data_IF_553171732337
#
_entry.id   IF_553171732337
#
_cell.length_a   1.000
_cell.length_b   1.000
_cell.length_c   1.000
_cell.angle_alpha   90.00
_cell.angle_beta   90.00
_cell.angle_gamma   90.00
#
_symmetry.space_group_name_H-M   'P 1'
#
loop_
_entity.id
_entity.type
_entity.pdbx_description
1 polymer ?
#
# COMPACT_ATOMS: atom_id res chain seq x y z
N UNK A 1 4.04 87.31 4.30
CA UNK A 1 4.67 86.50 3.89
C UNK A 1 5.14 86.09 5.66
N UNK A 2 5.57 84.89 6.47
CA UNK A 2 4.85 83.82 5.68
C UNK A 2 4.57 82.87 7.10
N UNK A 3 2.93 82.46 6.88
CA UNK A 3 2.08 81.93 7.95
C UNK A 3 2.81 81.12 8.87
N UNK A 4 2.62 80.81 9.99
CA UNK A 4 2.66 79.51 11.05
C UNK A 4 1.67 78.56 10.44
N UNK A 5 2.08 77.29 10.43
CA UNK A 5 1.45 76.00 10.59
C UNK A 5 1.34 75.35 11.83
N UNK A 6 0.34 75.23 12.59
CA UNK A 6 0.35 74.72 13.78
C UNK A 6 -0.36 73.01 13.23
N UNK A 7 0.46 71.99 13.31
CA UNK A 7 -0.09 70.85 12.91
C UNK A 7 -0.80 69.88 14.09
N UNK A 8 -2.54 70.15 13.90
CA UNK A 8 -2.88 69.40 15.22
C UNK A 8 -3.06 67.72 14.62
N UNK A 9 -2.00 67.16 16.22
CA UNK A 9 -1.78 66.19 16.51
C UNK A 9 -3.79 65.75 16.82
N UNK A 10 -4.31 65.18 15.89
CA UNK A 10 -5.47 64.17 16.34
C UNK A 10 -4.99 62.62 17.08
N UNK A 11 -5.13 62.94 18.07
CA UNK A 11 -5.00 61.73 18.75
C UNK A 11 -6.30 61.28 18.26
N UNK A 12 -6.30 59.95 17.68
CA UNK A 12 -7.33 59.09 17.45
C UNK A 12 -7.39 58.10 19.07
N UNK A 13 -8.09 58.61 19.76
CA UNK A 13 -8.20 57.39 21.07
C UNK A 13 -8.88 56.37 20.11
N UNK A 14 -8.15 55.42 20.48
CA UNK A 14 -8.97 53.53 20.31
C UNK A 14 -8.77 53.39 21.90
N UNK A 15 -10.45 53.94 21.71
CA UNK A 15 -11.88 53.05 22.30
C UNK A 15 -11.97 51.85 21.87
N UNK A 16 -11.01 51.19 23.51
CA UNK A 16 -11.40 49.22 22.71
C UNK A 16 -12.90 49.40 23.00
N UNK A 17 -13.59 49.47 22.42
CA UNK A 17 -14.80 49.00 21.71
C UNK A 17 -14.18 47.29 21.90
N UNK A 18 -15.08 46.76 22.55
CA UNK A 18 -15.06 45.09 22.22
C UNK A 18 -15.95 45.44 20.84
N UNK A 19 -15.07 44.89 19.87
CA UNK A 19 -15.86 44.39 18.75
C UNK A 19 -17.09 43.34 18.72
N UNK A 20 -18.35 43.81 18.54
CA UNK A 20 -19.58 43.08 18.74
C UNK A 20 -19.18 42.07 17.61
N UNK A 21 -19.56 40.67 17.96
CA UNK A 21 -19.56 39.02 16.56
C UNK A 21 -19.69 39.77 15.67
N UNK A 22 -19.28 39.56 14.78
CA UNK A 22 -19.71 39.86 12.94
C UNK A 22 -21.15 38.99 12.82
N UNK A 23 -21.79 39.51 12.10
CA UNK A 23 -23.34 39.30 11.69
C UNK A 23 -22.65 37.56 10.95
N UNK A 24 -21.91 37.33 10.49
CA UNK A 24 -21.46 36.26 9.83
C UNK A 24 -21.18 34.98 11.06
N UNK A 25 -20.41 35.57 11.79
CA UNK A 25 -20.63 34.56 13.35
C UNK A 25 -21.02 34.14 13.94
N UNK A 26 -22.78 35.46 13.99
CA UNK A 26 -23.57 35.14 14.86
C UNK A 26 -24.96 33.87 14.33
N UNK A 27 -24.32 34.21 12.53
CA UNK A 27 -25.39 33.07 11.79
C UNK A 27 -24.65 31.95 12.09
N UNK A 28 -23.20 31.38 12.17
CA UNK A 28 -23.00 30.05 12.15
C UNK A 28 -23.07 29.74 13.90
N UNK A 29 -22.86 30.74 14.81
CA UNK A 29 -23.03 30.26 16.54
C UNK A 29 -24.96 29.98 16.45
N UNK A 30 -25.93 30.49 15.46
CA UNK A 30 -26.92 30.31 15.51
C UNK A 30 -27.43 28.56 15.22
N UNK A 31 -26.66 28.08 14.25
CA UNK A 31 -26.95 26.84 13.41
C UNK A 31 -26.90 25.93 14.49
N UNK A 32 -27.97 24.77 14.66
CA UNK A 32 -28.33 23.46 15.29
C UNK A 32 -27.48 22.36 15.26
N UNK A 33 -27.07 22.77 13.81
CA UNK A 33 -26.28 21.31 13.04
C UNK A 33 -25.30 21.45 12.76
N UNK A 34 -24.17 20.51 13.38
CA UNK A 34 -23.05 20.48 12.14
C UNK A 34 -22.80 21.04 10.62
N UNK A 35 -23.77 20.60 9.53
CA UNK A 35 -24.09 20.19 8.52
C UNK A 35 -24.38 21.74 8.13
N UNK A 36 -25.52 22.53 9.24
CA UNK A 36 -26.10 24.15 8.94
C UNK A 36 -24.79 24.92 9.30
N UNK A 37 -23.94 24.79 10.39
CA UNK A 37 -22.91 25.41 11.01
C UNK A 37 -21.83 25.89 9.75
N UNK A 38 -21.48 24.10 9.21
CA UNK A 38 -20.34 23.96 8.01
C UNK A 38 -20.49 25.35 6.70
N UNK A 39 -21.58 24.69 5.99
CA UNK A 39 -21.97 25.63 5.37
C UNK A 39 -22.42 26.63 5.36
N UNK A 40 -22.66 27.50 6.45
CA UNK A 40 -22.50 28.71 6.98
C UNK A 40 -21.30 29.47 6.99
N UNK A 41 -20.21 28.62 7.58
CA UNK A 41 -18.71 28.60 7.89
C UNK A 41 -18.46 28.84 6.43
N UNK A 42 -18.10 27.87 5.44
CA UNK A 42 -17.73 27.88 4.45
C UNK A 42 -18.37 29.11 2.93
N UNK A 43 -19.10 29.77 3.25
CA UNK A 43 -19.87 30.49 3.00
C UNK A 43 -19.39 32.02 3.13
N UNK A 44 -19.20 31.93 4.66
CA UNK A 44 -18.59 33.29 5.59
C UNK A 44 -17.56 33.12 5.91
N UNK A 45 -16.44 32.65 5.70
CA UNK A 45 -15.53 32.52 6.09
C UNK A 45 -14.43 33.66 5.80
N UNK A 46 -14.69 34.42 4.45
CA UNK A 46 -13.84 35.89 4.80
C UNK A 46 -14.45 37.16 4.95
N UNK A 47 -15.46 36.73 6.23
CA UNK A 47 -16.60 37.88 6.60
C UNK A 47 -15.90 38.06 7.96
N UNK A 48 -15.61 37.09 8.38
CA UNK A 48 -15.07 36.81 9.78
C UNK A 48 -14.03 37.93 10.09
N UNK A 49 -14.11 38.24 11.09
CA UNK A 49 -13.13 39.68 11.85
C UNK A 49 -12.12 39.10 12.52
N UNK A 50 -10.98 38.57 11.42
CA UNK A 50 -9.60 38.01 11.84
C UNK A 50 -9.69 36.47 12.33
N UNK A 51 -8.52 36.24 13.05
CA UNK A 51 -8.89 34.80 13.37
C UNK A 51 -8.88 34.63 15.23
N UNK A 52 -9.55 35.43 15.70
CA UNK A 52 -10.41 34.94 17.08
C UNK A 52 -12.00 34.46 16.72
N UNK A 53 -12.72 35.33 15.27
CA UNK A 53 -14.28 34.46 14.88
C UNK A 53 -14.04 33.18 14.24
N UNK A 54 -12.69 33.22 13.40
CA UNK A 54 -12.35 32.05 12.82
C UNK A 54 -12.33 30.72 13.75
N UNK A 55 -11.75 31.34 14.62
CA UNK A 55 -11.23 30.34 15.86
C UNK A 55 -12.69 29.31 16.42
N UNK A 56 -13.64 30.73 16.64
CA UNK A 56 -15.05 30.59 17.82
C UNK A 56 -15.59 29.59 16.47
N UNK A 57 -15.91 30.25 15.74
CA UNK A 57 -16.45 29.20 14.22
C UNK A 57 -16.39 28.20 14.35
N UNK A 58 -15.53 27.64 14.15
CA UNK A 58 -14.56 26.41 14.00
C UNK A 58 -15.17 25.50 15.64
N UNK A 59 -14.85 26.05 16.58
CA UNK A 59 -14.73 25.74 17.96
C UNK A 59 -16.56 25.71 18.06
N UNK A 60 -17.42 26.01 17.39
CA UNK A 60 -18.62 25.64 17.65
C UNK A 60 -19.45 24.61 16.59
N UNK A 61 -18.26 24.30 15.56
CA UNK A 61 -18.83 23.13 14.73
C UNK A 61 -18.15 21.66 15.60
N UNK A 62 -16.53 22.09 15.91
CA UNK A 62 -16.65 20.95 17.74
C UNK A 62 -17.63 20.89 18.19
N UNK A 63 -18.50 21.82 19.00
CA UNK A 63 -19.33 21.23 20.18
C UNK A 63 -20.28 20.53 19.54
N UNK A 64 -21.20 21.11 18.34
CA UNK A 64 -22.24 20.24 17.60
C UNK A 64 -21.71 19.25 17.30
N UNK A 65 -20.34 18.70 17.04
CA UNK A 65 -20.44 17.23 16.53
C UNK A 65 -19.86 16.38 18.12
N UNK A 66 -18.91 17.01 18.80
CA UNK A 66 -18.98 16.37 20.15
C UNK A 66 -20.29 16.17 20.76
N UNK A 67 -21.30 16.55 20.62
CA UNK A 67 -22.51 16.21 21.21
C UNK A 67 -23.29 15.47 20.99
N UNK A 68 -23.33 15.35 19.25
CA UNK A 68 -23.45 14.13 18.22
C UNK A 68 -22.69 13.03 18.46
N UNK A 69 -21.77 13.22 18.80
CA UNK A 69 -20.90 11.97 19.33
C UNK A 69 -20.96 11.35 20.37
N UNK A 70 -21.05 12.03 21.86
CA UNK A 70 -21.46 11.91 22.78
C UNK A 70 -22.85 11.64 23.25
N UNK A 71 -23.87 11.31 21.99
CA UNK A 71 -24.77 10.74 22.39
C UNK A 71 -25.08 9.65 21.80
N UNK A 72 -24.57 9.35 20.47
CA UNK A 72 -24.32 7.94 20.22
C UNK A 72 -23.65 6.71 21.06
N UNK A 73 -21.69 7.63 21.29
CA UNK A 73 -21.04 6.85 21.96
C UNK A 73 -21.38 6.30 23.41
N UNK A 74 -22.01 7.04 23.88
CA UNK A 74 -23.37 6.52 25.16
C UNK A 74 -23.78 5.40 25.34
N UNK A 75 -24.50 5.71 24.15
CA UNK A 75 -25.50 4.61 24.16
C UNK A 75 -24.81 3.12 23.58
N UNK A 76 -23.52 3.29 22.77
CA UNK A 76 -23.14 2.00 22.16
C UNK A 76 -22.09 1.56 24.03
N UNK A 77 -21.43 2.45 24.59
CA UNK A 77 -20.89 1.97 25.90
C UNK A 77 -22.29 1.24 26.95
N UNK A 78 -23.23 1.93 27.21
CA UNK A 78 -24.15 1.29 27.72
C UNK A 78 -24.79 -0.26 26.76
N UNK A 79 -24.84 -0.32 25.61
CA UNK A 79 -25.18 -1.16 25.20
C UNK A 79 -23.70 -2.74 25.90
N UNK A 80 -22.23 -2.21 25.58
CA UNK A 80 -21.21 -3.17 25.99
C UNK A 80 -21.36 -3.47 27.17
N UNK A 81 -21.82 -2.37 27.89
CA UNK A 81 -21.58 -3.02 29.21
C UNK A 81 -22.73 -3.69 29.74
N UNK A 82 -24.03 -3.60 29.75
CA UNK A 82 -25.10 -4.32 29.39
C UNK A 82 -25.00 -5.94 29.15
N UNK A 83 -24.11 -6.14 27.61
CA UNK A 83 -23.60 -7.36 27.18
C UNK A 83 -22.37 -8.31 28.17
N UNK A 84 -21.53 -7.13 28.74
CA UNK A 84 -20.52 -7.88 29.96
C UNK A 84 -21.33 -8.38 30.73
N UNK A 85 -22.72 -7.52 31.26
CA UNK A 85 -23.48 -8.58 32.32
C UNK A 85 -24.28 -9.42 31.70
N UNK A 86 -24.20 -9.91 30.82
CA UNK A 86 -25.10 -10.37 30.53
C UNK A 86 -26.74 -10.18 30.40
N UNK A 87 -26.54 -9.21 30.06
CA UNK A 87 -27.92 -8.72 30.03
C UNK A 87 -28.22 -8.17 28.22
N UNK A 88 -29.41 -8.21 27.90
CA UNK A 88 -29.46 -7.42 26.35
C UNK A 88 -29.13 -5.87 26.56
N UNK A 89 -28.15 -5.74 25.39
CA UNK A 89 -27.36 -4.70 24.91
C UNK A 89 -27.46 -4.17 23.47
N UNK A 90 -29.25 -3.72 23.24
CA UNK A 90 -29.52 -3.39 22.13
C UNK A 90 -30.15 -2.23 21.72
N UNK A 91 -30.09 -1.07 22.27
CA UNK A 91 -30.93 -0.08 22.40
C UNK A 91 -29.97 0.59 21.04
N UNK A 92 -30.68 0.93 20.33
CA UNK A 92 -30.15 1.58 18.85
C UNK A 92 -29.80 2.47 18.86
N UNK A 93 -28.41 2.92 18.67
CA UNK A 93 -27.56 3.99 17.93
C UNK A 93 -27.02 4.16 16.72
N UNK A 94 -26.50 5.54 15.97
CA UNK A 94 -26.23 5.40 14.49
C UNK A 94 -25.12 5.00 14.70
N UNK A 95 -24.54 4.08 14.47
CA UNK A 95 -22.76 4.15 14.48
C UNK A 95 -21.87 5.13 13.36
N UNK A 96 -22.98 4.90 12.40
CA UNK A 96 -22.41 5.84 11.06
C UNK A 96 -22.15 7.25 11.50
N UNK A 97 -23.15 7.69 12.10
CA UNK A 97 -23.18 9.35 12.59
C UNK A 97 -22.61 9.17 13.72
N UNK A 98 -21.97 8.46 14.93
CA UNK A 98 -21.42 8.18 16.06
C UNK A 98 -19.36 8.77 14.84
N UNK A 99 -18.92 8.01 14.68
CA UNK A 99 -18.04 7.87 13.44
C UNK A 99 -17.40 9.40 13.16
N UNK A 100 -18.64 9.66 12.04
CA UNK A 100 -18.76 10.55 11.02
C UNK A 100 -18.39 12.19 11.61
N UNK A 101 -18.88 11.82 13.22
CA UNK A 101 -19.59 13.42 14.44
C UNK A 101 -17.84 13.14 14.99
N UNK A 102 -17.36 12.24 15.20
CA UNK A 102 -16.00 12.38 16.15
C UNK A 102 -15.02 12.64 14.73
N UNK A 103 -15.09 12.21 13.71
CA UNK A 103 -14.13 12.76 12.38
C UNK A 103 -14.46 14.08 12.38
N UNK A 104 -15.68 14.63 12.15
CA UNK A 104 -15.57 15.67 12.01
C UNK A 104 -15.40 17.14 12.91
N UNK A 105 -15.50 16.28 14.19
CA UNK A 105 -15.32 17.35 15.54
C UNK A 105 -13.61 17.11 15.14
N UNK A 106 -13.06 15.84 14.95
CA UNK A 106 -11.44 16.35 14.95
C UNK A 106 -11.04 16.95 13.57
N UNK A 107 -11.56 17.04 12.84
CA UNK A 107 -11.25 18.02 11.57
C UNK A 107 -11.20 19.40 11.82
N UNK A 108 -12.45 19.86 12.59
CA UNK A 108 -12.71 21.40 12.75
C UNK A 108 -11.65 21.72 13.93
N UNK A 109 -11.35 20.75 14.97
CA UNK A 109 -10.62 21.56 16.31
C UNK A 109 -9.09 21.18 15.51
N UNK A 110 -8.81 20.90 14.15
CA UNK A 110 -7.40 21.08 14.33
C UNK A 110 -7.38 22.44 13.29
N UNK A 111 -8.54 22.90 12.78
CA UNK A 111 -8.36 24.26 11.94
C UNK A 111 -9.02 25.23 12.70
N UNK A 112 -9.96 24.62 13.95
CA UNK A 112 -9.99 25.89 14.92
C UNK A 112 -8.13 26.33 15.42
N UNK A 113 -7.92 25.43 15.87
CA UNK A 113 -6.58 25.36 16.31
C UNK A 113 -5.43 26.48 15.37
N UNK A 114 -5.54 26.04 14.39
CA UNK A 114 -4.87 26.69 13.42
C UNK A 114 -4.89 28.55 13.65
N UNK A 115 -6.09 28.68 13.65
CA UNK A 115 -6.54 30.11 14.01
C UNK A 115 -6.78 30.65 15.26
N UNK A 116 -7.01 30.15 16.16
CA UNK A 116 -6.33 30.08 18.07
C UNK A 116 -5.47 30.23 18.19
N UNK A 117 -4.28 29.58 17.49
CA UNK A 117 -3.08 29.90 17.75
C UNK A 117 -1.90 31.62 16.87
N UNK A 118 -2.78 32.21 15.98
CA UNK A 118 -2.81 33.53 15.27
C UNK A 118 -2.52 34.70 16.24
N UNK A 119 -1.20 35.81 16.05
CA UNK A 119 -1.90 36.66 17.20
C UNK A 119 -3.23 37.30 16.97
N UNK A 120 -3.69 38.02 17.96
CA UNK A 120 -4.82 38.44 17.77
C UNK A 120 -4.13 40.21 17.13
N UNK A 121 -5.06 41.00 17.14
CA UNK A 121 -4.92 42.59 17.13
C UNK A 121 -3.97 43.38 17.56
N UNK A 122 -3.57 42.66 18.68
CA UNK A 122 -2.79 43.03 19.94
C UNK A 122 -1.34 42.62 19.58
N UNK A 123 -1.24 41.71 18.81
CA UNK A 123 0.25 40.98 18.34
C UNK A 123 0.12 39.82 19.32
N UNK A 124 -0.52 39.48 20.32
CA UNK A 124 -0.74 38.45 21.23
C UNK A 124 -1.06 37.10 21.00
N UNK A 125 -0.67 36.05 20.91
CA UNK A 125 -1.33 34.81 21.30
C UNK A 125 -1.37 34.34 22.49
N UNK A 126 -2.80 34.15 22.64
CA UNK A 126 -3.48 33.99 23.22
C UNK A 126 -4.99 32.82 23.24
N UNK A 127 -4.53 31.31 23.10
CA UNK A 127 -4.93 30.26 22.93
C UNK A 127 -6.53 30.08 23.42
N UNK A 128 -8.20 30.43 23.16
CA UNK A 128 -8.97 29.94 24.08
C UNK A 128 -9.38 28.76 23.93
N UNK A 129 -9.52 27.87 23.03
CA UNK A 129 -10.01 26.71 22.49
C UNK A 129 -8.95 25.00 22.76
N UNK A 130 -8.03 25.46 22.30
CA UNK A 130 -6.60 24.57 22.27
C UNK A 130 -6.58 23.19 23.16
N UNK A 131 -6.76 24.21 24.63
CA UNK A 131 -6.20 22.94 25.72
C UNK A 131 -7.77 22.19 25.85
N UNK A 132 -8.74 23.05 25.70
CA UNK A 132 -10.56 22.50 25.85
C UNK A 132 -10.58 21.32 24.39
N UNK A 133 -10.46 21.01 23.72
CA UNK A 133 -9.89 20.74 22.46
C UNK A 133 -9.44 19.60 22.54
N UNK A 134 -8.11 19.82 22.92
CA UNK A 134 -7.13 18.55 22.94
C UNK A 134 -7.34 17.57 24.01
N UNK A 135 -7.79 17.75 25.38
CA UNK A 135 -8.40 17.01 26.52
C UNK A 135 -9.66 15.82 25.94
N UNK A 136 -10.68 16.73 25.04
CA UNK A 136 -11.70 15.90 25.05
C UNK A 136 -11.62 15.15 23.66
N UNK A 137 -10.20 15.34 22.63
CA UNK A 137 -10.49 14.65 21.77
C UNK A 137 -9.13 13.44 21.74
N UNK A 138 -7.94 14.01 21.92
CA UNK A 138 -6.85 13.24 22.24
C UNK A 138 -6.84 11.62 23.08
N UNK A 139 -7.84 11.55 23.71
CA UNK A 139 -7.80 10.22 24.83
C UNK A 139 -8.87 9.56 23.79
N UNK A 140 -9.76 10.09 22.60
CA UNK A 140 -10.73 9.57 21.68
C UNK A 140 -10.03 9.14 20.57
N UNK A 141 -8.72 9.32 20.28
CA UNK A 141 -8.46 8.99 18.75
C UNK A 141 -8.39 7.47 17.90
N UNK A 142 -8.86 6.85 18.79
CA UNK A 142 -8.94 5.30 18.24
C UNK A 142 -10.59 5.27 17.69
N UNK A 143 -11.74 5.84 17.83
CA UNK A 143 -12.67 6.22 17.11
C UNK A 143 -12.21 6.49 15.91
N UNK A 144 -10.88 7.01 15.39
CA UNK A 144 -10.60 7.57 13.93
C UNK A 144 -10.54 5.71 13.33
N UNK A 145 -9.61 4.59 14.38
CA UNK A 145 -9.49 3.67 13.89
C UNK A 145 -10.56 3.02 13.09
N UNK A 146 -11.35 2.82 14.17
CA UNK A 146 -12.75 2.13 14.37
C UNK A 146 -13.62 2.65 13.46
N UNK A 147 -13.42 4.13 12.64
CA UNK A 147 -14.62 4.83 11.49
C UNK A 147 -14.21 4.08 10.17
N UNK A 148 -12.43 4.35 10.61
CA UNK A 148 -12.02 3.79 9.28
C UNK A 148 -11.99 2.67 8.97
N UNK A 149 -11.87 1.41 9.49
CA UNK A 149 -12.01 -0.25 9.80
C UNK A 149 -13.89 -0.18 9.33
N UNK A 150 -14.14 0.54 9.88
CA UNK A 150 -16.48 0.58 9.30
C UNK A 150 -16.34 0.21 7.96
N UNK A 151 -15.84 1.72 7.34
CA UNK A 151 -15.77 2.63 6.31
C UNK A 151 -15.57 1.61 5.14
N UNK A 152 -14.26 0.44 5.58
CA UNK A 152 -13.71 0.05 4.39
C UNK A 152 -14.18 -1.46 4.69
N UNK A 153 -14.95 -1.85 5.83
CA UNK A 153 -15.51 -3.04 5.67
C UNK A 153 -16.86 -2.76 4.86
N UNK A 154 -17.36 -1.63 4.65
CA UNK A 154 -18.60 -1.47 3.60
C UNK A 154 -18.03 -0.94 2.25
N UNK A 155 -16.92 -1.38 1.92
CA UNK A 155 -16.05 -0.85 0.26
C UNK A 155 -15.95 0.07 0.74
N UNK A 156 -16.02 1.25 1.01
CA UNK A 156 -16.29 2.81 1.06
C UNK A 156 -14.65 3.28 1.38
N UNK A 157 -13.52 2.54 0.75
CA UNK A 157 -12.04 2.98 1.07
C UNK A 157 -11.55 4.08 0.74
N UNK A 158 -12.29 5.42 -0.15
CA UNK A 158 -12.20 6.47 -0.15
C UNK A 158 -12.42 7.00 1.46
N UNK A 159 -13.40 7.01 1.78
CA UNK A 159 -14.05 7.39 3.47
C UNK A 159 -13.10 7.09 4.19
N UNK A 160 -12.97 5.39 4.25
CA UNK A 160 -11.49 5.07 5.41
C UNK A 160 -9.95 5.45 5.16
N UNK A 161 -9.86 6.24 3.99
CA UNK A 161 -8.37 6.87 4.09
C UNK A 161 -8.40 8.13 4.96
N UNK A 162 -9.71 8.77 4.61
CA UNK A 162 -9.67 9.96 5.35
C UNK A 162 -9.86 9.77 6.82
N UNK A 163 -10.20 8.94 7.51
CA UNK A 163 -9.95 8.38 8.82
C UNK A 163 -9.06 8.33 9.33
N UNK A 164 -7.64 7.14 8.57
CA UNK A 164 -6.62 6.75 9.07
C UNK A 164 -5.58 7.99 8.78
N UNK A 165 -6.20 8.92 7.57
CA UNK A 165 -5.20 10.06 7.51
C UNK A 165 -5.56 10.94 8.96
N UNK A 166 -6.58 11.23 8.97
CA UNK A 166 -7.18 12.09 10.88
C UNK A 166 -6.28 11.47 11.63
N UNK A 167 -6.30 10.63 12.39
CA UNK A 167 -5.42 9.92 13.02
C UNK A 167 -3.92 9.81 12.75
N UNK A 168 -3.06 9.38 11.88
CA UNK A 168 -2.20 10.05 11.44
C UNK A 168 -1.73 11.23 11.70
N UNK A 169 -2.32 12.06 11.02
CA UNK A 169 -1.93 14.09 11.08
C UNK A 169 -2.14 14.17 12.31
N UNK A 170 -3.26 13.45 13.16
CA UNK A 170 -3.55 14.45 14.22
C UNK A 170 -2.47 13.82 15.41
N UNK A 171 -1.43 12.45 15.18
CA UNK A 171 0.16 12.11 16.45
C UNK A 171 0.61 13.50 16.47
N UNK A 172 1.00 14.30 15.76
CA UNK A 172 2.39 15.39 16.04
C UNK A 172 1.12 16.99 15.68
N UNK A 173 -0.05 16.65 15.64
CA UNK A 173 -0.52 18.34 15.84
C UNK A 173 -0.55 18.86 16.57
N UNK A 174 -0.27 20.06 16.31
CA UNK A 174 -0.17 21.20 17.73
C UNK A 174 -1.04 21.41 18.83
N UNK A 175 -2.06 21.26 18.18
CA UNK A 175 -3.73 20.97 18.95
C UNK A 175 -3.27 20.16 20.30
N UNK A 176 -2.61 18.67 20.50
CA UNK A 176 -2.33 18.45 21.05
C UNK A 176 -0.92 18.58 22.04
N UNK A 177 -0.39 19.77 21.83
CA UNK A 177 0.55 20.16 22.92
C UNK A 177 0.52 20.29 23.95
N UNK A 178 -0.34 20.53 24.65
CA UNK A 178 -0.66 20.78 26.16
C UNK A 178 -1.58 19.49 26.87
N UNK A 179 -1.37 18.06 26.40
CA UNK A 179 -1.71 16.74 26.62
C UNK A 179 -0.34 16.14 26.51
N UNK A 180 -0.16 14.99 27.81
CA UNK A 180 0.81 14.48 28.51
C UNK A 180 -0.11 13.26 27.12
N UNK A 181 1.23 12.52 25.90
CA UNK A 181 1.00 11.75 25.18
C UNK A 181 1.60 10.92 25.32
N UNK A 182 0.88 9.96 25.18
CA UNK A 182 0.95 8.55 25.61
C UNK A 182 2.07 7.49 24.65
N UNK A 183 2.22 6.56 24.58
CA UNK A 183 2.83 5.85 23.57
C UNK A 183 1.76 5.39 22.81
N UNK A 184 1.99 5.30 21.60
CA UNK A 184 0.56 5.44 20.48
C UNK A 184 0.70 3.91 19.76
N UNK A 185 0.59 3.09 19.91
CA UNK A 185 0.77 1.34 19.66
C UNK A 185 0.30 1.68 18.20
N UNK A 186 -0.77 2.16 17.81
CA UNK A 186 -1.40 1.93 16.72
C UNK A 186 -0.74 2.53 15.30
N UNK A 187 0.05 3.86 16.11
CA UNK A 187 0.33 5.21 14.95
C UNK A 187 1.00 4.71 13.49
N UNK A 188 2.30 3.52 13.62
CA UNK A 188 3.11 3.12 12.90
C UNK A 188 1.71 2.01 11.76
N UNK A 189 0.96 1.04 12.29
CA UNK A 189 0.26 0.34 11.85
C UNK A 189 -1.04 0.94 10.98
N UNK A 190 -1.99 1.97 11.64
CA UNK A 190 -2.70 2.69 10.89
C UNK A 190 -2.04 3.57 9.79
N UNK A 191 -0.72 3.85 9.86
CA UNK A 191 0.07 4.85 8.49
C UNK A 191 0.10 3.42 7.57
N UNK A 192 0.41 2.23 7.90
CA UNK A 192 0.70 0.98 7.10
C UNK A 192 -0.42 0.85 6.18
N UNK A 193 -1.91 0.57 7.43
CA UNK A 193 -3.10 -0.12 6.58
C UNK A 193 -3.17 1.02 5.39
N UNK A 194 -3.15 2.87 6.02
CA UNK A 194 -3.43 3.55 5.23
C UNK A 194 -2.95 3.99 3.95
N UNK A 195 -1.51 3.58 3.89
CA UNK A 195 -0.82 3.70 2.64
C UNK A 195 -0.91 2.63 2.04
N UNK A 196 -1.35 1.04 2.05
CA UNK A 196 -1.97 0.03 0.94
C UNK A 196 -3.18 0.68 0.59
N UNK A 197 -4.23 1.04 1.41
CA UNK A 197 -5.25 1.89 1.15
C UNK A 197 -5.23 2.98 0.25
N UNK A 198 -4.46 3.39 0.53
CA UNK A 198 -4.20 5.18 -0.75
C UNK A 198 -4.12 4.62 -2.14
N UNK A 199 -2.21 3.35 -2.01
CA UNK A 199 -2.34 2.75 -3.15
C UNK A 199 -3.38 1.80 -4.18
N UNK A 200 -4.17 1.32 -3.15
CA UNK A 200 -5.10 0.74 -3.97
C UNK A 200 -6.70 1.76 -4.75
N UNK A 201 -6.35 3.14 -4.39
CA UNK A 201 -6.72 4.05 -4.71
C UNK A 201 -6.53 4.79 -5.63
N UNK A 202 -5.01 4.40 -5.92
CA UNK A 202 -4.22 5.28 -7.13
C UNK A 202 -4.25 6.34 -6.52
N UNK A 203 -3.72 7.00 -5.17
CA UNK A 203 -3.64 7.98 -4.40
C UNK A 203 -2.04 7.77 -3.81
N UNK A 204 -1.43 8.06 -4.73
CA UNK A 204 0.34 7.78 -4.93
C UNK A 204 0.98 8.59 -3.66
N UNK A 205 0.55 10.09 -4.07
CA UNK A 205 1.18 11.13 -2.85
C UNK A 205 0.83 10.63 -1.84
N UNK A 206 -0.46 10.18 -1.19
CA UNK A 206 -0.68 10.22 0.44
C UNK A 206 -0.17 8.36 0.81
N UNK A 207 -0.34 7.97 -0.40
CA UNK A 207 0.56 6.73 -0.09
C UNK A 207 2.30 6.45 0.19
N UNK A 208 2.31 7.46 -0.15
CA UNK A 208 3.98 7.62 -0.08
C UNK A 208 4.52 8.56 1.35
N UNK A 209 3.38 9.43 1.49
CA UNK A 209 3.45 10.00 3.11
C UNK A 209 3.30 9.16 4.24
N UNK A 210 2.45 7.89 3.66
CA UNK A 210 1.71 6.86 4.86
C UNK A 210 3.05 5.95 5.23
N UNK A 211 3.35 5.52 3.83
CA UNK A 211 4.79 4.82 4.19
C UNK A 211 5.34 4.76 4.67
N UNK A 212 6.25 6.54 4.58
CA UNK A 212 7.16 6.89 5.35
C UNK A 212 7.03 7.17 6.35
N UNK A 213 5.82 7.10 6.95
CA UNK A 213 5.28 6.89 8.84
C UNK A 213 5.88 5.32 9.19
N UNK A 214 4.55 4.63 8.36
CA UNK A 214 4.90 3.49 8.45
C UNK A 214 6.42 2.52 8.49
N UNK A 215 7.37 2.73 7.97
CA UNK A 215 8.79 2.98 7.91
C UNK A 215 9.94 3.11 8.93
N UNK A 216 8.96 3.96 9.61
CA UNK A 216 9.53 4.40 11.33
C UNK A 216 9.10 3.74 12.50
N UNK A 217 7.79 2.23 11.86
CA UNK A 217 7.82 1.17 13.14
C UNK A 217 8.84 -0.06 12.96
N UNK A 218 8.33 -1.02 13.27
CA UNK A 218 9.11 -2.27 13.36
C UNK A 218 8.76 -3.11 12.84
N UNK A 219 9.80 -4.53 12.50
CA UNK A 219 9.47 -5.89 12.16
C UNK A 219 8.32 -5.42 10.88
N UNK A 220 7.83 -6.26 10.72
CA UNK A 220 6.41 -6.37 9.46
C UNK A 220 6.17 -4.89 9.32
N UNK A 221 6.12 -4.11 9.91
CA UNK A 221 5.14 -2.65 9.83
C UNK A 221 5.67 -1.90 8.71
N UNK A 222 7.53 -1.68 9.20
CA UNK A 222 8.37 -1.13 8.80
C UNK A 222 8.50 -1.37 7.35
N UNK A 223 8.77 -3.01 7.13
CA UNK A 223 8.62 -3.71 5.83
C UNK A 223 7.73 -3.57 4.65
N UNK A 224 6.29 -3.62 5.46
CA UNK A 224 5.06 -3.23 4.39
C UNK A 224 4.95 -2.09 4.35
N UNK A 225 5.51 -0.82 4.84
CA UNK A 225 5.57 0.11 4.73
C UNK A 225 7.01 0.78 3.33
N UNK A 226 8.25 0.43 3.29
CA UNK A 226 8.81 -0.10 2.37
C UNK A 226 8.20 -0.81 0.73
N UNK A 227 7.72 -1.30 1.15
CA UNK A 227 6.50 -2.73 -0.10
C UNK A 227 5.77 -1.48 -0.52
N UNK A 228 5.07 -0.50 -0.08
CA UNK A 228 4.48 0.30 -0.46
C UNK A 228 5.05 1.08 -1.17
N UNK A 229 6.00 1.94 -0.57
CA UNK A 229 6.52 2.91 -1.36
C UNK A 229 7.63 2.37 -2.11
N UNK A 230 7.82 1.11 -2.24
CA UNK A 230 8.64 0.53 -3.49
C UNK A 230 7.48 0.50 -4.96
N UNK A 231 6.31 -0.12 -4.29
CA UNK A 231 5.38 -0.06 -5.53
C UNK A 231 4.78 1.50 -5.78
N UNK A 232 4.42 2.15 -4.83
CA UNK A 232 4.59 3.56 -5.60
C UNK A 232 5.80 4.15 -6.50
N UNK A 233 6.37 4.00 -6.38
CA UNK A 233 7.82 4.04 -7.28
C UNK A 233 7.25 3.73 -8.35
N UNK A 234 7.80 2.64 -8.43
CA UNK A 234 7.12 1.63 -9.59
C UNK A 234 6.06 1.90 -10.61
N UNK A 235 5.23 2.58 -9.90
CA UNK A 235 3.84 2.61 -10.23
C UNK A 235 3.88 4.04 -11.29
N UNK A 236 4.78 4.88 -11.02
CA UNK A 236 5.30 6.11 -11.77
C UNK A 236 6.14 6.49 -12.98
N UNK A 237 6.49 5.05 -13.16
CA UNK A 237 7.70 5.20 -14.13
C UNK A 237 7.09 5.32 -15.35
N UNK A 238 7.46 6.24 -16.58
CA UNK A 238 7.14 6.29 -17.59
C UNK A 238 7.79 6.23 -18.82
N UNK A 239 8.92 6.62 -18.79
CA UNK A 239 10.20 6.05 -19.47
C UNK A 239 11.50 5.93 -18.95
N UNK A 240 12.50 4.86 -19.72
CA UNK A 240 13.62 4.72 -19.46
C UNK A 240 14.46 4.82 -18.43
N UNK A 241 14.50 6.64 -18.42
CA UNK A 241 15.51 7.13 -17.34
C UNK A 241 14.82 7.08 -15.91
N UNK A 242 13.26 7.19 -16.04
CA UNK A 242 12.53 6.92 -14.62
C UNK A 242 13.36 5.41 -13.92
N UNK A 243 12.87 4.37 -15.04
CA UNK A 243 13.49 2.60 -14.58
C UNK A 243 14.43 2.86 -14.34
N UNK A 244 15.96 3.76 -14.51
CA UNK A 244 16.91 3.35 -14.69
C UNK A 244 17.14 4.45 -13.01
N UNK A 245 16.11 5.10 -12.47
CA UNK A 245 16.45 6.01 -11.66
C UNK A 245 15.98 5.19 -10.17
N UNK A 246 14.62 4.40 -10.78
CA UNK A 246 14.08 3.49 -9.86
C UNK A 246 14.89 2.39 -9.71
N UNK A 247 15.58 2.15 -10.57
CA UNK A 247 16.72 0.41 -10.23
C UNK A 247 18.07 1.18 -9.38
N UNK A 248 18.37 1.73 -9.58
CA UNK A 248 19.46 2.66 -8.73
C UNK A 248 19.19 2.65 -7.57
N UNK A 249 17.84 3.45 -6.98
CA UNK A 249 17.11 3.60 -6.09
C UNK A 249 16.75 1.87 -4.86
N UNK A 250 16.13 0.89 -6.01
CA UNK A 250 16.52 -0.38 -5.15
C UNK A 250 17.47 -0.88 -5.00
N UNK A 251 18.74 -0.67 -5.57
CA UNK A 251 20.06 -1.35 -5.83
C UNK A 251 20.64 -0.69 -4.15
N UNK A 252 20.57 1.33 -4.02
CA UNK A 252 21.05 1.48 -3.12
C UNK A 252 20.34 0.68 -1.65
N UNK A 253 18.77 0.33 -1.41
CA UNK A 253 18.30 -0.19 -0.72
C UNK A 253 18.37 -1.71 -0.46
N UNK A 254 19.09 -2.35 -1.08
CA UNK A 254 19.30 -3.46 -1.18
C UNK A 254 20.93 -3.77 -0.90
N UNK A 255 21.50 -2.82 -1.03
CA UNK A 255 22.98 -2.35 -0.40
C UNK A 255 23.43 -2.44 1.04
N UNK A 256 21.97 -1.74 1.86
CA UNK A 256 21.43 -1.39 3.03
C UNK A 256 21.54 -2.84 3.91
N UNK A 257 20.09 -3.56 2.95
CA UNK A 257 19.75 -4.78 3.67
C UNK A 257 19.25 -5.93 2.69
N UNK A 258 20.68 -6.29 2.58
CA UNK A 258 21.08 -7.51 1.45
C UNK A 258 20.23 -9.06 1.63
N UNK A 259 19.83 -9.15 3.07
CA UNK A 259 19.07 -9.98 3.50
C UNK A 259 17.29 -10.16 3.26
N UNK A 260 17.27 -8.69 2.79
CA UNK A 260 15.83 -8.32 2.38
C UNK A 260 15.25 -9.15 0.73
N UNK A 261 14.65 -10.04 0.95
CA UNK A 261 14.42 -10.89 0.02
C UNK A 261 13.01 -10.35 -1.08
N UNK A 262 12.28 -9.13 -0.72
CA UNK A 262 11.18 -8.36 -1.52
C UNK A 262 12.01 -7.55 -2.49
N UNK A 263 13.26 -6.74 -1.67
CA UNK A 263 13.84 -6.02 -2.06
C UNK A 263 15.03 -6.72 -3.39
N UNK A 264 15.40 -7.45 -2.93
CA UNK A 264 15.58 -8.88 -4.41
C UNK A 264 15.37 -9.07 -5.68
N UNK A 265 13.96 -9.64 -5.02
CA UNK A 265 13.11 -9.94 -5.92
C UNK A 265 12.68 -9.18 -6.79
N UNK A 266 12.24 -7.54 -6.49
CA UNK A 266 12.45 -6.31 -7.27
C UNK A 266 13.51 -5.96 -7.88
N UNK A 267 15.04 -5.83 -7.62
CA UNK A 267 15.99 -5.64 -7.90
C UNK A 267 16.29 -6.70 -9.33
N UNK A 268 15.82 -8.14 -8.87
CA UNK A 268 15.93 -8.86 -10.34
C UNK A 268 14.82 -8.84 -11.47
N UNK A 269 13.97 -8.47 -11.05
CA UNK A 269 12.70 -8.13 -11.47
C UNK A 269 12.87 -6.90 -12.93
N UNK A 270 13.48 -5.85 -12.25
CA UNK A 270 14.16 -4.92 -12.78
C UNK A 270 15.07 -5.25 -13.59
N UNK A 271 16.07 -5.35 -13.13
CA UNK A 271 17.49 -6.19 -14.00
C UNK A 271 16.80 -6.79 -15.26
N UNK A 272 15.73 -8.19 -14.88
CA UNK A 272 15.61 -8.94 -16.53
C UNK A 272 14.73 -7.99 -17.56
N UNK A 273 13.89 -7.50 -16.91
CA UNK A 273 12.88 -6.32 -17.75
C UNK A 273 13.68 -5.12 -18.86
N UNK A 274 15.07 -4.79 -17.96
CA UNK A 274 15.92 -3.77 -18.42
C UNK A 274 17.16 -4.47 -19.23
N UNK A 275 16.92 -6.04 -19.48
CA UNK A 275 17.78 -6.75 -20.03
C UNK A 275 19.19 -6.56 -19.71
N UNK A 276 19.81 -5.82 -18.19
CA UNK A 276 21.05 -6.06 -17.31
C UNK A 276 20.97 -6.91 -17.69
N UNK A 277 22.14 -8.05 -18.10
CA UNK A 277 22.66 -9.35 -17.91
C UNK A 277 23.62 -9.57 -16.57
N UNK A 278 24.85 -8.59 -17.04
CA UNK A 278 25.54 -8.43 -16.32
C UNK A 278 25.29 -8.25 -14.98
N UNK A 279 24.71 -6.98 -14.55
CA UNK A 279 24.53 -6.64 -13.32
C UNK A 279 23.34 -7.66 -12.82
N UNK A 280 22.78 -8.60 -13.18
CA UNK A 280 21.90 -9.83 -12.96
C UNK A 280 22.52 -10.96 -12.40
N UNK A 281 23.28 -11.14 -13.20
CA UNK A 281 24.68 -11.83 -12.90
C UNK A 281 25.29 -12.07 -11.98
N UNK A 282 25.56 -10.69 -11.65
CA UNK A 282 26.74 -10.50 -10.43
C UNK A 282 25.77 -10.39 -9.24
N UNK A 283 24.83 -9.62 -9.12
CA UNK A 283 23.20 -10.13 -8.21
C UNK A 283 23.08 -11.28 -7.75
N UNK A 284 22.96 -11.99 -8.59
CA UNK A 284 22.95 -13.76 -8.31
C UNK A 284 24.15 -14.49 -7.80
N UNK A 285 25.25 -13.97 -8.09
CA UNK A 285 26.86 -14.72 -7.74
C UNK A 285 26.90 -14.12 -6.21
N UNK A 286 26.67 -12.85 -5.90
CA UNK A 286 26.87 -11.90 -4.72
C UNK A 286 25.24 -12.96 -3.99
N UNK A 287 23.95 -13.61 -4.42
CA UNK A 287 23.60 -13.90 -3.25
C UNK A 287 23.56 -15.63 -2.89
N UNK A 288 24.20 -15.95 -4.09
CA UNK A 288 24.69 -17.57 -4.05
C UNK A 288 25.62 -17.94 -3.11
N UNK A 289 26.93 -16.38 -2.90
CA UNK A 289 27.83 -16.91 -2.17
C UNK A 289 27.54 -16.85 -0.96
N UNK A 290 26.09 -16.01 -0.45
CA UNK A 290 25.74 -16.22 0.74
C UNK A 290 24.62 -17.23 1.28
N UNK A 291 23.55 -17.49 0.45
CA UNK A 291 22.85 -18.88 0.46
C UNK A 291 23.10 -19.83 -0.82
N UNK A 292 24.04 -20.93 -1.21
CA UNK A 292 24.42 -21.44 -2.06
C UNK A 292 22.97 -22.07 -2.55
N UNK A 293 21.96 -22.53 -1.90
CA UNK A 293 21.18 -22.95 -2.34
C UNK A 293 19.45 -22.08 -2.60
N UNK A 294 19.86 -21.05 -2.87
CA UNK A 294 18.51 -19.66 -3.11
C UNK A 294 17.75 -20.60 -4.06
N UNK A 295 16.87 -20.35 -3.80
CA UNK A 295 15.51 -21.10 -4.61
C UNK A 295 15.73 -20.29 -6.02
N UNK A 296 15.62 -18.90 -5.77
CA UNK A 296 14.90 -17.90 -6.28
C UNK A 296 15.92 -17.54 -7.27
N UNK A 297 17.17 -17.46 -7.36
CA UNK A 297 18.36 -17.30 -7.80
C UNK A 297 18.21 -18.19 -9.20
N UNK A 298 17.99 -19.18 -8.78
CA UNK A 298 18.38 -21.02 -10.24
C UNK A 298 17.31 -20.88 -10.88
N UNK A 299 15.77 -20.61 -10.38
CA UNK A 299 14.46 -20.50 -11.04
C UNK A 299 14.66 -19.11 -11.97
N UNK A 300 15.16 -17.97 -11.83
CA UNK A 300 14.92 -16.91 -12.46
C UNK A 300 16.25 -16.81 -13.58
N UNK A 301 17.41 -17.38 -12.71
CA UNK A 301 18.42 -17.86 -13.94
C UNK A 301 17.90 -18.94 -15.13
N UNK A 302 17.39 -19.61 -15.00
CA UNK A 302 17.04 -20.90 -15.83
C UNK A 302 15.71 -20.15 -16.43
N UNK A 303 14.75 -19.61 -16.52
CA UNK A 303 13.89 -18.81 -17.21
C UNK A 303 14.32 -17.52 -17.72
N UNK A 304 15.47 -17.04 -17.19
CA UNK A 304 16.03 -15.70 -18.26
C UNK A 304 16.79 -16.56 -19.40
N UNK A 305 17.37 -17.73 -19.47
CA UNK A 305 18.04 -18.73 -20.20
C UNK A 305 17.57 -19.47 -21.12
N UNK A 306 16.16 -19.80 -20.68
CA UNK A 306 15.20 -20.20 -21.79
C UNK A 306 14.55 -19.64 -22.08
N UNK A 307 14.37 -17.86 -22.31
CA UNK A 307 13.75 -17.08 -22.29
C UNK A 307 14.80 -16.46 -23.95
N UNK A 308 16.15 -16.80 -23.52
CA UNK A 308 16.93 -16.08 -24.17
C UNK A 308 17.46 -17.46 -25.45
N UNK A 309 16.68 -18.71 -24.97
CA UNK A 309 17.01 -19.98 -25.84
C UNK A 309 18.43 -20.80 -25.76
N UNK A 310 19.08 -20.50 -24.75
CA UNK A 310 19.92 -21.04 -23.70
C UNK A 310 19.69 -22.06 -23.33
N UNK A 311 19.32 -23.25 -23.93
CA UNK A 311 18.79 -24.56 -22.97
C UNK A 311 19.61 -24.87 -22.28
N UNK A 312 20.88 -24.70 -22.85
CA UNK A 312 22.16 -25.55 -22.26
C UNK A 312 22.46 -24.80 -20.71
N UNK A 313 22.27 -23.88 -20.92
CA UNK A 313 22.16 -23.05 -19.33
C UNK A 313 20.37 -23.44 -18.33
N UNK A 314 19.64 -23.36 -19.23
CA UNK A 314 18.34 -23.38 -18.66
C UNK A 314 18.08 -24.71 -18.43
N UNK A 315 18.55 -25.78 -18.78
CA UNK A 315 18.12 -26.97 -17.75
C UNK A 315 18.96 -27.20 -16.50
N UNK A 316 20.48 -26.90 -16.29
CA UNK A 316 20.88 -26.98 -14.54
C UNK A 316 20.49 -26.19 -13.91
N UNK A 317 20.21 -25.42 -13.98
CA UNK A 317 19.71 -24.01 -13.42
C UNK A 317 18.14 -24.47 -12.87
N UNK A 318 17.47 -24.93 -13.74
CA UNK A 318 16.42 -25.65 -13.40
C UNK A 318 16.47 -26.81 -12.29
N UNK A 319 17.54 -27.83 -13.05
CA UNK A 319 17.21 -28.98 -11.83
C UNK A 319 17.89 -28.89 -10.87
N UNK A 320 18.61 -27.90 -10.68
CA UNK A 320 19.46 -27.50 -9.55
C UNK A 320 17.88 -26.60 -8.45
N UNK A 321 16.79 -25.70 -8.62
CA UNK A 321 16.26 -25.20 -8.24
C UNK A 321 15.11 -26.48 -8.00
N UNK A 322 14.77 -27.55 -8.86
CA UNK A 322 13.98 -28.76 -8.30
C UNK A 322 14.55 -29.30 -6.92
N UNK A 323 15.95 -29.87 -6.73
CA UNK A 323 16.36 -30.00 -5.49
C UNK A 323 16.25 -29.06 -4.61
N UNK A 324 16.02 -28.13 -4.15
CA UNK A 324 15.85 -27.56 -3.50
C UNK A 324 14.09 -27.36 -3.35
N UNK A 325 13.80 -27.28 -4.20
CA UNK A 325 11.54 -27.47 -4.27
C UNK A 325 11.22 -28.03 -5.36
N UNK A 326 11.80 -29.39 -4.55
CA UNK A 326 11.08 -30.53 -5.23
C UNK A 326 9.78 -31.07 -5.92
N UNK A 327 8.46 -29.84 -5.26
CA UNK A 327 6.76 -29.64 -5.81
C UNK A 327 6.79 -28.49 -6.02
N UNK A 328 7.42 -28.16 -6.96
CA UNK A 328 7.18 -26.51 -7.77
C UNK A 328 6.75 -27.36 -9.18
N UNK A 329 5.29 -27.32 -9.01
CA UNK A 329 4.72 -27.40 -10.52
C UNK A 329 5.00 -26.77 -11.83
N UNK A 330 5.21 -25.54 -11.56
CA UNK A 330 5.88 -24.79 -12.58
C UNK A 330 7.54 -24.68 -13.03
N UNK A 331 8.14 -24.58 -11.90
CA UNK A 331 9.93 -25.74 -12.82
C UNK A 331 9.56 -26.13 -13.32
N UNK A 332 8.96 -27.81 -12.62
CA UNK A 332 9.18 -29.10 -13.22
C UNK A 332 8.13 -28.79 -14.64
N UNK A 333 7.39 -27.92 -14.86
CA UNK A 333 7.20 -27.76 -15.89
C UNK A 333 7.99 -27.13 -17.59
N UNK A 334 8.91 -25.69 -16.58
CA UNK A 334 9.74 -25.54 -17.30
C UNK A 334 11.24 -26.34 -17.80
N UNK A 335 11.45 -27.24 -16.81
CA UNK A 335 12.28 -28.06 -17.01
C UNK A 335 12.03 -29.11 -18.62
N UNK A 336 10.90 -29.72 -17.68
CA UNK A 336 10.07 -30.57 -19.02
C UNK A 336 10.12 -30.00 -20.45
N UNK A 337 9.30 -28.70 -20.41
CA UNK A 337 10.07 -28.27 -21.82
C UNK A 337 11.41 -27.98 -22.23
N UNK A 338 12.59 -27.87 -21.64
CA UNK A 338 13.48 -27.65 -22.21
C UNK A 338 13.86 -28.88 -22.16
N UNK A 339 13.42 -29.77 -21.52
CA UNK A 339 14.63 -31.37 -22.02
C UNK A 339 13.30 -31.90 -23.39
N UNK A 340 12.61 -31.29 -23.32
CA UNK A 340 11.84 -31.30 -25.07
C UNK A 340 12.22 -31.02 -25.86
N UNK A 341 12.50 -29.39 -25.77
CA UNK A 341 13.12 -28.54 -26.89
C UNK A 341 14.66 -29.02 -27.09
N UNK A 342 15.55 -29.45 -26.11
CA UNK A 342 16.69 -30.17 -26.12
C UNK A 342 16.99 -31.75 -26.93
N UNK A 343 15.39 -32.22 -26.41
CA UNK A 343 15.47 -33.71 -27.41
C UNK A 343 15.11 -33.36 -28.82
N UNK A 344 14.47 -32.16 -29.06
CA UNK A 344 13.79 -32.39 -30.49
C UNK A 344 14.95 -31.16 -31.34
N UNK A 345 15.74 -30.51 -30.63
CA UNK A 345 17.19 -30.45 -31.39
C UNK A 345 18.04 -30.99 -31.66
N UNK A 346 18.20 -32.27 -30.98
CA UNK A 346 19.28 -32.99 -31.18
C UNK A 346 18.36 -34.16 -32.24
N UNK A 347 17.43 -33.99 -32.45
CA UNK A 347 16.69 -35.11 -33.44
C UNK A 347 16.67 -34.27 -34.94
N UNK A 348 16.37 -33.47 -34.80
CA UNK A 348 16.69 -32.44 -35.89
C UNK A 348 17.78 -32.53 -36.65
N UNK A 349 18.72 -32.34 -35.76
CA UNK A 349 20.30 -32.31 -35.95
C UNK A 349 20.96 -33.69 -36.47
N UNK A 350 20.22 -35.13 -35.82
CA UNK A 350 20.54 -36.32 -36.53
C UNK A 350 19.89 -36.63 -37.62
N UNK A 351 18.85 -35.96 -38.17
CA UNK A 351 18.13 -36.32 -39.20
C UNK A 351 18.27 -35.40 -40.50
N UNK A 352 18.91 -34.30 -40.40
CA UNK A 352 19.34 -32.89 -40.81
C UNK A 352 19.76 -33.73 -42.58
N UNK A 353 20.91 -34.97 -42.57
CA UNK A 353 21.63 -34.72 -43.37
C UNK A 353 20.63 -36.36 -44.43
N UNK A 354 19.90 -37.25 -44.03
CA UNK A 354 19.37 -38.14 -44.78
C UNK A 354 17.81 -38.30 -44.30
N UNK A 355 16.87 -37.75 -43.57
CA UNK A 355 15.67 -37.88 -43.35
C UNK A 355 15.24 -38.81 -41.79
N UNK A 356 16.33 -39.11 -42.18
CA UNK A 356 16.48 -40.62 -40.97
C UNK A 356 16.94 -40.43 -39.56
N UNK A 357 16.75 -40.37 -38.50
CA UNK A 357 17.83 -40.64 -37.30
C UNK A 357 18.07 -41.58 -36.83
N UNK A 358 19.81 -41.96 -36.97
CA UNK A 358 20.17 -43.16 -37.10
C UNK A 358 20.02 -43.47 -35.55
N UNK A 359 19.78 -45.22 -35.17
CA UNK A 359 19.75 -45.72 -34.26
C UNK A 359 20.21 -45.47 -33.08
N UNK A 360 21.77 -45.64 -32.94
CA UNK A 360 22.66 -44.66 -32.00
C UNK A 360 21.98 -43.45 -31.40
N UNK A 361 21.55 -42.62 -32.21
CA UNK A 361 21.41 -40.97 -31.79
C UNK A 361 20.24 -41.42 -31.10
N UNK A 362 18.70 -41.88 -31.34
CA UNK A 362 17.45 -42.34 -30.99
C UNK A 362 18.19 -42.56 -29.84
N UNK A 363 19.06 -43.49 -29.61
CA UNK A 363 19.60 -44.41 -28.04
C UNK A 363 19.76 -43.21 -27.39
N UNK A 364 19.82 -42.01 -27.81
CA UNK A 364 20.89 -40.78 -26.27
C UNK A 364 19.44 -39.96 -26.36
N UNK A 365 18.82 -39.94 -27.18
CA UNK A 365 18.03 -38.73 -27.32
C UNK A 365 16.28 -39.58 -26.70
N UNK A 366 15.64 -40.45 -27.04
CA UNK A 366 14.82 -41.04 -26.00
C UNK A 366 14.56 -40.93 -24.81
N UNK A 367 15.91 -41.48 -24.13
CA UNK A 367 15.63 -40.77 -22.75
C UNK A 367 15.30 -39.59 -22.07
N UNK A 368 15.77 -38.39 -23.35
CA UNK A 368 15.87 -37.16 -22.62
C UNK A 368 14.23 -36.77 -22.93
N UNK A 369 13.50 -37.34 -23.59
CA UNK A 369 12.44 -37.29 -23.46
C UNK A 369 11.18 -37.82 -22.29
N UNK A 370 12.12 -39.12 -22.32
CA UNK A 370 11.71 -39.81 -21.24
C UNK A 370 11.16 -39.39 -19.85
N UNK A 371 12.74 -38.09 -19.55
CA UNK A 371 12.74 -37.69 -18.51
C UNK A 371 12.01 -36.44 -18.62
N UNK A 372 11.64 -35.89 -19.08
CA UNK A 372 10.83 -34.45 -20.01
C UNK A 372 9.54 -34.89 -19.22
N UNK A 373 8.93 -36.10 -19.92
CA UNK A 373 7.57 -37.16 -19.50
C UNK A 373 7.45 -37.09 -18.06
N UNK A 374 8.59 -37.66 -17.34
CA UNK A 374 8.79 -37.86 -15.78
C UNK A 374 8.48 -36.37 -15.58
N UNK A 375 9.18 -35.32 -15.47
CA UNK A 375 8.87 -34.17 -14.79
C UNK A 375 7.55 -33.37 -15.25
N UNK A 376 6.99 -33.39 -16.24
CA UNK A 376 5.29 -33.02 -17.07
C UNK A 376 4.45 -33.81 -15.93
N UNK A 377 4.55 -35.05 -16.13
CA UNK A 377 3.72 -35.99 -15.28
C UNK A 377 3.72 -36.00 -13.92
N UNK A 378 4.70 -35.68 -13.53
CA UNK A 378 4.79 -34.48 -11.61
C UNK A 378 4.52 -33.05 -11.67
N UNK A 379 4.52 -32.63 -12.56
CA UNK A 379 3.55 -31.40 -12.49
C UNK A 379 1.99 -31.58 -13.05
N UNK A 380 1.69 -32.51 -13.67
CA UNK A 380 0.49 -32.66 -13.68
C UNK A 380 -0.44 -33.12 -12.39
N UNK A 381 0.27 -34.24 -11.64
CA UNK A 381 0.21 -34.52 -10.23
C UNK A 381 -0.40 -33.44 -9.28
N UNK A 382 0.66 -32.22 -9.34
CA UNK A 382 0.67 -31.64 -8.31
C UNK A 382 -0.22 -30.45 -8.50
N UNK A 383 -0.83 -30.23 -9.90
CA UNK A 383 -1.35 -29.34 -10.52
C UNK A 383 -2.32 -29.47 -11.62
N UNK A 384 -2.86 -30.56 -11.12
CA UNK A 384 -4.27 -30.74 -12.06
C UNK A 384 -5.19 -30.02 -12.83
N UNK A 385 -5.66 -29.13 -12.77
CA UNK A 385 -6.20 -28.05 -12.64
C UNK A 385 -5.55 -27.08 -13.53
N UNK A 386 -4.56 -26.99 -13.67
CA UNK A 386 -3.63 -25.80 -14.28
C UNK A 386 -3.79 -24.62 -13.81
N UNK A 387 -3.83 -24.14 -12.21
CA UNK A 387 -3.71 -22.96 -11.25
C UNK A 387 -2.52 -22.28 -11.62
N UNK A 388 -1.94 -22.98 -11.93
CA UNK A 388 -0.22 -22.31 -11.24
C UNK A 388 0.91 -22.73 -12.32
N UNK A 389 0.57 -23.75 -12.97
CA UNK A 389 1.61 -24.30 -13.93
C UNK A 389 0.70 -24.74 -15.88
N UNK A 390 1.14 -24.30 -16.74
CA UNK A 390 0.67 -24.47 -17.96
C UNK A 390 1.29 -26.16 -18.37
N UNK A 391 1.59 -27.05 -17.92
CA UNK A 391 2.25 -28.17 -18.38
C UNK A 391 1.59 -28.94 -19.56
N UNK A 392 0.30 -28.93 -19.71
CA UNK A 392 -0.73 -29.76 -20.84
C UNK A 392 0.11 -29.97 -22.57
N UNK A 393 0.74 -28.30 -22.66
CA UNK A 393 0.78 -28.45 -23.81
C UNK A 393 2.08 -28.71 -24.08
N UNK A 394 3.41 -29.02 -23.22
CA UNK A 394 4.41 -29.21 -23.07
C UNK A 394 4.37 -30.56 -22.62
N UNK A 395 3.57 -31.35 -22.22
CA UNK A 395 3.13 -32.64 -21.97
C UNK A 395 2.49 -33.56 -23.37
N UNK A 396 1.38 -32.74 -23.56
CA UNK A 396 1.44 -33.22 -25.10
C UNK A 396 2.68 -33.50 -26.17
N UNK A 397 3.09 -32.41 -26.67
CA UNK A 397 4.27 -32.74 -27.54
C UNK A 397 5.22 -33.66 -26.90
N UNK A 398 5.47 -33.96 -25.24
CA UNK A 398 6.41 -35.35 -25.11
C UNK A 398 5.60 -36.43 -25.65
N UNK A 399 4.43 -36.77 -25.37
CA UNK A 399 3.52 -37.92 -25.72
C UNK A 399 3.15 -38.35 -27.29
N UNK A 400 2.94 -37.09 -27.79
CA UNK A 400 2.93 -37.42 -29.38
C UNK A 400 4.36 -37.64 -29.96
N UNK A 401 5.60 -37.22 -29.30
CA UNK A 401 6.92 -37.38 -29.82
C UNK A 401 6.66 -39.09 -29.30
N UNK A 402 6.79 -39.25 -28.22
CA UNK A 402 7.10 -40.72 -27.90
C UNK A 402 6.25 -41.67 -28.08
N UNK A 403 4.79 -41.52 -28.31
CA UNK A 403 3.67 -42.74 -28.49
C UNK A 403 3.31 -42.54 -29.82
N UNK A 404 3.19 -41.38 -30.51
CA UNK A 404 2.42 -40.76 -31.28
C UNK A 404 1.21 -40.17 -31.36
N UNK A 405 -0.02 -39.78 -32.71
CA UNK A 405 -1.15 -38.77 -32.40
C UNK A 405 -2.51 -39.82 -31.92
N UNK A 406 -2.60 -41.01 -31.85
CA UNK A 406 -3.26 -42.10 -31.69
C UNK A 406 -3.62 -42.44 -30.15
N UNK A 407 -2.23 -42.30 -29.72
CA UNK A 407 -2.40 -42.72 -28.35
C UNK A 407 -3.19 -42.23 -27.46
N UNK A 408 -3.68 -43.08 -26.37
CA UNK A 408 -4.74 -42.65 -25.17
C UNK A 408 -3.96 -41.30 -24.62
N UNK A 409 -3.20 -41.37 -24.10
CA UNK A 409 -2.16 -40.30 -23.40
C UNK A 409 -2.30 -38.73 -24.21
N UNK A 410 -1.83 -39.00 -25.54
CA UNK A 410 -1.39 -37.90 -26.59
C UNK A 410 -2.99 -37.21 -26.87
N UNK A 411 -4.18 -38.30 -26.80
CA UNK A 411 -5.66 -37.30 -27.30
C UNK A 411 -5.75 -37.07 -25.96
N UNK A 412 -5.80 -37.63 -24.58
CA UNK A 412 -6.13 -36.78 -23.60
C UNK A 412 -5.61 -35.35 -23.05
N UNK A 413 -4.14 -35.54 -23.50
CA UNK A 413 -3.42 -34.60 -23.14
C UNK A 413 -3.61 -33.34 -24.02
N UNK A 414 -4.19 -33.35 -25.67
CA UNK A 414 -4.12 -32.49 -26.89
C UNK A 414 -5.50 -31.56 -25.89
N UNK A 415 -6.75 -32.47 -25.48
CA UNK A 415 -8.37 -32.29 -24.98
C UNK A 415 -7.78 -31.28 -23.89
N UNK A 416 -7.17 -31.19 -22.99
CA UNK A 416 -6.59 -30.31 -22.51
C UNK A 416 -5.97 -29.06 -22.49
N UNK A 417 -5.30 -29.02 -23.69
CA UNK A 417 -4.44 -27.65 -23.99
C UNK A 417 -5.53 -26.81 -24.79
N UNK A 418 -6.86 -27.19 -24.79
CA UNK A 418 -7.76 -25.85 -25.23
C UNK A 418 -8.72 -25.49 -24.04
#
# INVERSE_FOLDING_TARGET
MRKLIVAALMVLGTSTAFAADSPALKAILGAKTYAEAEALLKQSLEQLAGPEEKAEAYNHLVDLSMDDFNKESQVALQNATMKQMGQEGNTPFDTLKMYQSYYNAMQAALECNNYDQMPNEKGKVKPKYEKSNANRLYGNRVNLIQGGEYFRTAGKNEVALDFYKAYVVSYDAPLFNSVEKKPDEFYYDVARVGAVVAFQLKNYDVANEMADVAMKGSGETAEQGLNVKLAVMGANLKNHEDSVAYTNKVKELYAKNTKNEMIFGTLVTLYSNMKMKDELNKLFDEKLAEDPNNFVVYAVRGQNAQFEGDIDTAIPNYKKAIEIQPDNAQILTYLGACLFDKAQKAEEKAGATTGEIPATAKAQIEPVFKEAEGYLEKAKQLDPNREQSQWAYPLYRVYYRLYGPQDPKTVEAEALTK
#
